data_IF_977481207371
#
_entry.id   IF_977481207371
#
_cell.length_a   1.000
_cell.length_b   1.000
_cell.length_c   1.000
_cell.angle_alpha   90.00
_cell.angle_beta   90.00
_cell.angle_gamma   90.00
#
_symmetry.space_group_name_H-M   'P 1'
#
loop_
_entity.id
_entity.type
_entity.pdbx_description
1 polymer ?
#
# COMPACT_ATOMS: atom_id res chain seq x y z
N UNK A 1 18.11 -25.90 -30.95
CA UNK A 1 16.95 -25.40 -30.24
C UNK A 1 17.66 -23.69 -29.63
N UNK A 2 17.34 -22.65 -30.42
CA UNK A 2 17.29 -21.62 -30.63
C UNK A 2 16.08 -21.12 -28.95
N UNK A 3 17.20 -21.01 -27.77
CA UNK A 3 16.17 -20.09 -26.56
C UNK A 3 15.81 -18.88 -27.03
N UNK A 4 14.26 -18.60 -26.87
CA UNK A 4 13.63 -17.29 -27.33
C UNK A 4 14.32 -16.74 -26.40
N UNK A 5 14.72 -15.16 -27.18
CA UNK A 5 15.65 -14.75 -25.98
C UNK A 5 14.79 -13.46 -25.33
N UNK A 6 14.41 -13.09 -24.48
CA UNK A 6 13.91 -12.40 -23.71
C UNK A 6 14.15 -10.99 -23.65
N UNK A 7 14.02 -9.69 -24.28
CA UNK A 7 14.29 -8.24 -23.53
C UNK A 7 13.35 -7.82 -22.88
N UNK A 8 13.96 -7.11 -21.59
CA UNK A 8 13.08 -6.53 -20.71
C UNK A 8 13.23 -4.58 -20.70
N UNK A 9 11.92 -4.19 -20.57
CA UNK A 9 12.41 -2.61 -20.26
C UNK A 9 11.38 -2.32 -19.21
N UNK A 10 12.53 -1.36 -18.75
CA UNK A 10 11.64 -0.26 -17.53
C UNK A 10 11.04 0.86 -17.98
N UNK A 11 9.88 0.95 -17.58
CA UNK A 11 8.94 2.17 -18.00
C UNK A 11 9.03 3.08 -17.21
N UNK A 12 9.30 4.37 -17.32
CA UNK A 12 9.46 5.46 -16.14
C UNK A 12 8.78 6.64 -16.47
N UNK A 13 8.04 6.98 -15.67
CA UNK A 13 7.53 8.28 -15.88
C UNK A 13 9.19 9.71 -15.43
N UNK A 14 8.65 10.61 -15.54
CA UNK A 14 9.64 11.81 -15.34
C UNK A 14 10.73 11.57 -13.70
N UNK A 15 10.05 11.18 -12.55
CA UNK A 15 10.57 10.34 -11.35
C UNK A 15 10.68 9.18 -11.00
N UNK A 16 10.74 8.61 -11.97
CA UNK A 16 11.02 7.20 -11.53
C UNK A 16 12.28 6.67 -11.76
N UNK A 17 12.93 5.40 -11.26
CA UNK A 17 14.05 5.48 -11.74
C UNK A 17 14.02 3.53 -12.00
N UNK A 18 14.98 3.16 -12.86
CA UNK A 18 15.10 1.56 -13.45
C UNK A 18 14.52 1.07 -12.42
N UNK A 19 15.14 1.09 -11.18
CA UNK A 19 14.94 -0.07 -9.73
C UNK A 19 14.12 0.18 -9.32
N UNK A 20 12.92 0.97 -9.97
CA UNK A 20 11.70 1.73 -8.83
C UNK A 20 10.97 1.84 -10.42
N UNK A 21 10.47 1.31 -11.28
CA UNK A 21 9.92 1.54 -12.86
C UNK A 21 8.20 1.49 -12.59
N UNK A 22 8.00 2.62 -13.23
CA UNK A 22 6.49 2.30 -13.16
C UNK A 22 5.36 1.12 -13.84
N UNK A 23 6.30 0.25 -14.63
CA UNK A 23 5.74 -0.72 -14.78
C UNK A 23 7.35 -1.60 -15.66
N UNK A 24 6.72 -2.66 -15.46
CA UNK A 24 7.85 -3.87 -16.37
C UNK A 24 7.57 -4.20 -17.77
N UNK A 25 8.04 -4.16 -18.75
CA UNK A 25 7.68 -4.83 -19.93
C UNK A 25 8.83 -5.84 -20.16
N UNK A 26 8.35 -7.11 -21.09
CA UNK A 26 9.16 -7.68 -21.72
C UNK A 26 8.42 -8.16 -22.78
N UNK A 27 9.81 -8.38 -23.74
CA UNK A 27 9.07 -8.57 -25.02
C UNK A 27 10.38 -9.76 -25.59
N UNK A 28 8.90 -10.99 -25.98
CA UNK A 28 9.52 -12.34 -26.20
C UNK A 28 9.72 -12.22 -27.84
N UNK A 29 10.47 -12.61 -28.14
CA UNK A 29 11.54 -12.41 -29.42
C UNK A 29 11.17 -13.92 -30.31
N UNK A 30 10.12 -14.28 -31.09
CA UNK A 30 9.98 -15.29 -31.80
C UNK A 30 10.11 -15.26 -32.83
N UNK A 31 10.13 -16.27 -33.67
CA UNK A 31 10.31 -16.68 -34.76
C UNK A 31 9.79 -15.36 -35.98
N UNK A 32 8.50 -15.08 -35.85
CA UNK A 32 7.25 -14.52 -36.37
C UNK A 32 6.85 -12.60 -36.38
N UNK A 33 7.08 -12.89 -34.96
CA UNK A 33 6.73 -11.93 -34.59
C UNK A 33 7.08 -11.66 -32.77
N UNK A 34 7.69 -10.63 -32.25
CA UNK A 34 8.05 -10.08 -30.90
C UNK A 34 6.78 -10.17 -29.70
N UNK A 35 6.39 -10.51 -29.02
CA UNK A 35 5.14 -10.14 -28.03
C UNK A 35 5.68 -9.55 -27.07
N UNK A 36 4.86 -8.70 -26.66
CA UNK A 36 5.19 -7.88 -25.79
C UNK A 36 4.21 -7.90 -24.31
N UNK A 37 4.90 -7.88 -23.66
CA UNK A 37 3.68 -8.09 -22.35
C UNK A 37 4.20 -6.94 -21.15
N UNK A 38 3.10 -6.55 -20.68
CA UNK A 38 3.57 -5.42 -19.09
C UNK A 38 3.67 -6.04 -18.15
N UNK A 39 4.23 -6.39 -16.94
CA UNK A 39 3.21 -6.67 -15.66
C UNK A 39 2.21 -5.93 -14.95
N UNK A 40 1.48 -6.44 -14.77
CA UNK A 40 0.23 -5.84 -13.92
C UNK A 40 0.62 -5.52 -12.50
N UNK A 41 -0.62 -4.70 -11.60
CA UNK A 41 -0.57 -4.93 -10.52
C UNK A 41 -1.17 -6.02 -9.76
N UNK A 42 -1.67 -7.02 -10.43
CA UNK A 42 -2.23 -8.48 -10.25
C UNK A 42 -0.89 -9.19 -10.40
N UNK A 43 0.34 -8.85 -10.40
CA UNK A 43 1.60 -9.93 -10.56
C UNK A 43 1.65 -10.48 -11.55
N UNK A 44 0.89 -10.31 -12.68
CA UNK A 44 0.87 -11.37 -14.11
C UNK A 44 0.96 -10.80 -15.53
N UNK A 45 2.05 -10.90 -16.46
CA UNK A 45 2.36 -10.64 -17.45
C UNK A 45 0.77 -10.43 -18.02
N UNK A 46 0.46 -9.19 -19.15
CA UNK A 46 -0.67 -9.13 -19.67
C UNK A 46 0.08 -8.26 -21.13
N UNK A 47 -0.67 -8.65 -22.09
CA UNK A 47 0.07 -8.15 -23.56
C UNK A 47 -0.51 -6.61 -23.51
N UNK A 48 0.99 -6.16 -24.56
CA UNK A 48 0.94 -4.65 -24.12
C UNK A 48 1.39 -4.10 -26.00
N UNK A 49 1.01 -3.19 -26.09
CA UNK A 49 1.58 -2.38 -27.50
C UNK A 49 2.65 -1.39 -26.99
N UNK A 50 3.16 -1.37 -26.05
CA UNK A 50 3.91 0.05 -25.23
C UNK A 50 5.10 0.28 -26.18
N UNK A 51 5.63 -1.01 -26.11
CA UNK A 51 7.25 -0.97 -27.22
C UNK A 51 7.15 -0.49 -28.33
N UNK A 52 5.82 -1.00 -28.92
CA UNK A 52 5.72 -0.32 -30.54
C UNK A 52 5.55 1.39 -30.49
N UNK A 53 4.30 1.71 -29.22
CA UNK A 53 4.30 2.93 -29.33
C UNK A 53 5.35 4.13 -28.84
N UNK A 54 6.14 3.44 -27.91
CA UNK A 54 7.37 4.20 -27.49
C UNK A 54 8.35 4.18 -29.03
N UNK A 55 8.35 3.02 -29.93
CA UNK A 55 9.21 3.39 -31.17
C UNK A 55 8.70 4.08 -31.93
N UNK A 56 7.04 4.71 -32.01
CA UNK A 56 6.04 5.49 -32.57
C UNK A 56 6.56 7.25 -32.18
N UNK A 57 7.30 7.11 -30.47
CA UNK A 57 7.19 8.42 -29.97
C UNK A 57 5.73 8.85 -29.24
N UNK A 58 4.72 8.18 -29.57
CA UNK A 58 3.34 7.99 -28.69
C UNK A 58 3.31 7.54 -27.14
N UNK A 59 4.87 7.45 -26.73
CA UNK A 59 4.88 7.49 -25.40
C UNK A 59 5.20 8.68 -24.41
N UNK A 60 4.53 9.29 -23.78
CA UNK A 60 5.11 10.18 -22.55
C UNK A 60 5.86 9.61 -21.24
N UNK A 61 6.17 8.69 -21.42
CA UNK A 61 7.06 7.78 -20.54
C UNK A 61 8.09 7.37 -21.61
N UNK A 62 9.41 7.26 -20.37
CA UNK A 62 10.49 6.35 -21.56
C UNK A 62 10.56 5.07 -20.86
N UNK A 63 10.43 4.24 -21.80
CA UNK A 63 11.37 3.00 -22.01
C UNK A 63 13.12 2.81 -21.92
N UNK A 64 13.05 2.42 -20.83
CA UNK A 64 14.67 1.65 -20.64
C UNK A 64 14.94 0.29 -20.75
N UNK A 65 15.79 0.02 -21.70
CA UNK A 65 16.22 -1.45 -21.44
C UNK A 65 16.96 -2.03 -20.60
N UNK A 66 16.79 -3.03 -19.58
CA UNK A 66 17.47 -3.09 -18.28
C UNK A 66 18.21 -4.56 -18.25
N UNK A 67 18.88 -4.94 -17.56
CA UNK A 67 19.27 -6.51 -17.70
C UNK A 67 18.30 -7.68 -16.88
N UNK A 68 18.69 -8.42 -17.88
CA UNK A 68 17.56 -9.48 -17.19
C UNK A 68 17.15 -9.91 -15.85
N UNK A 69 18.39 -10.38 -14.80
CA UNK A 69 18.44 -10.34 -13.62
C UNK A 69 17.69 -9.00 -12.79
N UNK A 70 17.78 -8.15 -13.16
CA UNK A 70 17.81 -6.72 -12.56
C UNK A 70 15.76 -7.09 -12.92
N UNK A 71 15.51 -7.03 -13.86
CA UNK A 71 14.34 -7.34 -14.27
C UNK A 71 13.33 -8.62 -13.91
N UNK A 72 14.04 -9.41 -13.65
CA UNK A 72 13.61 -10.86 -12.76
C UNK A 72 13.17 -10.26 -11.40
N UNK A 73 14.37 -10.06 -10.76
CA UNK A 73 14.54 -9.48 -9.26
C UNK A 73 13.69 -8.67 -9.17
N UNK A 74 12.80 -7.31 -9.74
CA UNK A 74 11.45 -6.62 -9.92
C UNK A 74 10.50 -7.58 -10.17
N UNK A 75 10.80 -8.72 -10.52
CA UNK A 75 9.17 -8.90 -11.34
C UNK A 75 8.68 -9.99 -10.21
N UNK A 76 9.89 -10.91 -9.86
CA UNK A 76 9.75 -11.81 -8.70
C UNK A 76 8.95 -10.93 -7.58
N UNK A 77 9.59 -10.09 -7.20
CA UNK A 77 9.38 -9.13 -5.68
C UNK A 77 7.65 -8.76 -5.82
N UNK A 78 7.50 -8.06 -7.36
CA UNK A 78 6.30 -7.94 -7.68
C UNK A 78 5.10 -9.22 -7.54
N UNK A 79 5.61 -9.90 -8.14
CA UNK A 79 4.47 -11.16 -8.42
C UNK A 79 4.46 -11.72 -6.86
N UNK A 80 5.84 -11.94 -5.77
CA UNK A 80 5.32 -12.06 -4.45
C UNK A 80 4.25 -11.17 -3.81
N UNK A 81 4.34 -9.99 -3.98
CA UNK A 81 3.47 -8.94 -3.21
C UNK A 81 2.25 -9.52 -3.75
N UNK A 82 1.70 -9.90 -5.02
CA UNK A 82 0.51 -9.69 -5.60
C UNK A 82 -0.03 -11.13 -5.37
N UNK A 83 0.82 -12.12 -4.82
CA UNK A 83 0.49 -13.44 -4.58
C UNK A 83 -0.42 -13.38 -3.03
N UNK A 84 0.68 -12.55 -2.44
CA UNK A 84 0.35 -12.23 -0.87
C UNK A 84 -0.58 -11.66 -0.58
N UNK A 85 -0.98 -10.53 -1.45
CA UNK A 85 -2.45 -9.72 -1.09
C UNK A 85 -3.25 -10.83 -1.67
N UNK A 86 -3.49 -11.72 -2.83
CA UNK A 86 -4.64 -12.82 -3.31
C UNK A 86 -4.65 -13.23 -2.09
N UNK A 87 -3.45 -14.09 -1.83
CA UNK A 87 -3.87 -14.85 -0.53
C UNK A 87 -4.50 -14.19 1.01
N UNK A 88 -4.02 -13.45 1.00
CA UNK A 88 -4.84 -12.48 1.83
C UNK A 88 -6.45 -11.64 1.26
N UNK A 89 -6.54 -12.04 0.24
CA UNK A 89 -8.34 -11.94 -0.28
C UNK A 89 -8.99 -12.82 0.03
N UNK A 90 -8.25 -14.08 -0.51
CA UNK A 90 -8.64 -15.62 -0.44
C UNK A 90 -9.02 -16.01 1.02
N UNK A 91 -7.64 -15.53 2.36
CA UNK A 91 -8.24 -15.77 3.77
C UNK A 91 -9.31 -15.06 4.23
N UNK A 92 -9.57 -13.30 3.86
CA UNK A 92 -10.60 -12.80 3.83
C UNK A 92 -12.05 -12.83 3.68
N UNK A 93 -12.36 -13.55 2.48
CA UNK A 93 -13.35 -13.92 2.12
C UNK A 93 -13.79 -15.63 2.86
N UNK A 94 -12.81 -16.03 3.72
CA UNK A 94 -13.10 -17.17 4.41
C UNK A 94 -13.01 -17.21 5.59
N UNK A 95 -13.13 -15.81 6.04
CA UNK A 95 -13.09 -15.69 7.90
C UNK A 95 -11.93 -16.03 8.24
N UNK A 96 -10.45 -15.86 7.98
CA UNK A 96 -9.43 -16.97 8.24
C UNK A 96 -8.29 -15.96 8.91
N UNK A 97 -8.24 -14.26 8.72
CA UNK A 97 -7.82 -13.53 8.83
C UNK A 97 -8.04 -13.09 10.10
N UNK A 98 -7.22 -13.33 10.95
CA UNK A 98 -7.43 -12.21 12.71
C UNK A 98 -7.18 -10.87 12.26
N UNK A 99 -7.55 -9.42 12.40
CA UNK A 99 -7.59 -8.57 12.38
C UNK A 99 -6.84 -8.05 13.00
N UNK A 100 -6.04 -6.89 13.53
CA UNK A 100 -5.38 -6.78 14.14
C UNK A 100 -5.21 -4.98 14.51
N UNK A 101 -5.84 -4.48 15.55
CA UNK A 101 -6.16 -2.98 16.19
C UNK A 101 -5.11 -2.37 16.12
N UNK A 102 -4.38 -1.41 15.44
CA UNK A 102 -3.31 -0.26 15.36
C UNK A 102 -3.54 0.63 16.43
N UNK A 103 -2.44 1.03 17.86
CA UNK A 103 -2.29 2.07 18.71
C UNK A 103 -2.94 3.37 18.31
N UNK A 104 -4.14 3.73 18.22
CA UNK A 104 -4.54 4.93 18.13
C UNK A 104 -3.86 6.38 18.07
N UNK A 105 -2.83 6.40 18.92
CA UNK A 105 -1.75 7.79 19.15
C UNK A 105 -0.37 6.58 18.82
N UNK A 106 0.52 7.32 17.87
CA UNK A 106 2.42 7.13 17.84
C UNK A 106 2.55 7.33 19.38
N UNK A 107 3.26 6.10 19.86
CA UNK A 107 4.53 6.81 20.86
C UNK A 107 5.76 7.47 20.77
N UNK A 108 5.82 8.35 21.54
CA UNK A 108 7.08 9.42 21.06
C UNK A 108 8.26 8.53 20.56
N UNK A 109 8.33 7.47 20.97
CA UNK A 109 10.18 6.79 20.48
C UNK A 109 9.68 6.20 19.48
N UNK A 110 8.31 6.18 18.59
CA UNK A 110 8.14 6.10 17.26
C UNK A 110 9.06 6.03 16.09
N UNK A 111 9.52 5.72 14.96
CA UNK A 111 10.53 6.17 13.84
C UNK A 111 9.57 7.51 13.48
N UNK A 112 11.31 8.62 13.15
CA UNK A 112 10.11 9.82 12.41
C UNK A 112 10.40 9.71 11.04
N UNK A 113 9.44 9.58 10.49
CA UNK A 113 9.45 9.31 8.66
C UNK A 113 9.97 10.26 8.01
N UNK A 114 10.65 10.15 7.12
CA UNK A 114 11.42 11.32 6.00
C UNK A 114 11.11 11.59 4.95
N UNK A 115 11.17 12.41 4.26
CA UNK A 115 10.81 12.80 2.38
C UNK A 115 9.47 12.10 1.92
N UNK A 116 9.70 11.49 1.03
CA UNK A 116 8.89 10.83 0.17
C UNK A 116 7.87 9.74 1.04
N UNK A 117 8.83 8.96 1.81
CA UNK A 117 8.20 7.90 2.62
C UNK A 117 7.25 8.58 3.72
N UNK A 118 7.15 9.65 4.10
CA UNK A 118 5.98 10.20 4.66
C UNK A 118 4.99 10.28 4.09
N UNK A 119 4.72 10.75 3.42
CA UNK A 119 3.84 11.11 2.26
C UNK A 119 3.48 9.75 1.90
N UNK A 120 4.36 8.71 1.52
CA UNK A 120 3.53 7.49 1.20
C UNK A 120 2.65 7.05 2.94
N UNK A 121 2.74 6.94 3.47
CA UNK A 121 2.93 6.51 4.66
C UNK A 121 1.57 6.72 4.83
N UNK A 122 1.50 8.07 5.26
CA UNK A 122 0.49 9.25 5.11
C UNK A 122 -0.99 9.31 4.48
N UNK A 123 -0.41 8.69 3.19
CA UNK A 123 -1.30 8.42 2.34
C UNK A 123 -1.87 7.36 1.94
N UNK A 124 -1.33 6.03 2.45
CA UNK A 124 -1.66 4.96 3.11
C UNK A 124 -2.91 4.81 3.89
N UNK A 125 -2.06 5.69 5.04
CA UNK A 125 -2.96 5.44 6.36
C UNK A 125 -4.43 6.61 5.76
N UNK A 126 -4.78 7.40 5.27
CA UNK A 126 -5.68 8.25 4.76
C UNK A 126 -6.78 7.46 3.87
N UNK A 127 -6.17 6.73 2.54
CA UNK A 127 -6.83 6.67 1.32
C UNK A 127 -7.65 5.17 1.80
N UNK A 128 -6.79 4.00 2.44
CA UNK A 128 -7.18 2.99 3.08
C UNK A 128 -9.10 3.04 2.88
N UNK A 129 -9.67 1.70 2.88
CA UNK A 129 -10.85 1.58 2.95
C UNK A 129 -11.55 2.21 4.11
N UNK A 130 -12.41 2.18 3.95
CA UNK A 130 -13.36 3.11 5.32
C UNK A 130 -14.14 2.04 5.65
N UNK A 131 -14.27 1.59 7.67
CA UNK A 131 -14.89 1.35 7.61
C UNK A 131 -15.72 1.59 8.93
N UNK A 132 -15.59 2.98 9.54
CA UNK A 132 -16.85 3.30 9.81
C UNK A 132 -16.34 5.16 9.63
N UNK A 133 -17.39 5.68 9.40
CA UNK A 133 -17.31 6.71 9.57
C UNK A 133 -17.83 7.45 10.68
N UNK A 134 -16.91 7.59 11.91
CA UNK A 134 -16.92 8.29 12.95
C UNK A 134 -17.57 9.87 12.93
N UNK A 135 -18.87 9.86 13.50
CA UNK A 135 -19.11 11.38 13.81
C UNK A 135 -18.27 11.98 14.73
N UNK A 136 -17.33 12.72 14.43
CA UNK A 136 -16.32 13.87 15.26
C UNK A 136 -14.71 13.47 15.21
N UNK A 137 -14.44 14.20 16.23
CA UNK A 137 -12.75 14.72 16.20
C UNK A 137 -12.13 14.18 17.93
N UNK A 138 -11.37 13.65 17.42
CA UNK A 138 -10.61 13.63 18.89
C UNK A 138 -9.26 14.65 19.18
N UNK A 139 -9.43 14.44 20.68
CA UNK A 139 -7.90 15.42 20.64
C UNK A 139 -6.82 15.26 20.12
N UNK A 140 -5.76 16.14 19.62
CA UNK A 140 -4.54 15.97 19.42
C UNK A 140 -3.65 16.04 20.56
N UNK A 141 -2.92 14.42 21.02
CA UNK A 141 -2.01 14.14 21.64
C UNK A 141 -0.76 15.12 21.87
N UNK A 142 -0.26 15.34 20.89
CA UNK A 142 1.03 16.22 20.43
C UNK A 142 0.50 18.00 20.35
N UNK A 143 -0.83 18.14 20.60
CA UNK A 143 -0.80 19.78 20.29
C UNK A 143 -0.86 20.41 21.52
N UNK A 144 -0.63 21.93 21.86
CA UNK A 144 -0.87 22.43 23.16
C UNK A 144 -2.46 23.25 22.95
N UNK A 145 -2.74 23.35 21.76
CA UNK A 145 -3.90 24.11 21.37
C UNK A 145 -5.03 23.46 20.85
N UNK A 146 -5.43 22.56 21.44
CA UNK A 146 -7.34 21.85 20.83
C UNK A 146 -7.46 21.93 20.00
N UNK A 147 -6.31 21.27 18.75
CA UNK A 147 -6.37 20.55 17.20
C UNK A 147 -7.41 19.57 17.59
N UNK A 148 -8.09 19.22 16.64
CA UNK A 148 -9.35 17.68 16.35
C UNK A 148 -8.58 16.71 15.40
N UNK A 149 -8.62 15.72 15.77
CA UNK A 149 -7.79 14.49 14.42
C UNK A 149 -9.24 13.88 14.45
N UNK A 150 -9.76 13.70 12.62
CA UNK A 150 -10.32 12.60 12.86
C UNK A 150 -10.30 10.88 13.44
N UNK A 151 -11.59 10.75 13.53
CA UNK A 151 -12.13 9.49 14.21
C UNK A 151 -12.25 8.50 13.50
N UNK A 152 -12.30 8.52 12.08
CA UNK A 152 -12.67 7.10 11.04
C UNK A 152 -12.13 6.03 11.22
N UNK A 153 -12.09 5.42 11.24
CA UNK A 153 -11.81 4.04 11.36
C UNK A 153 -11.56 3.57 9.66
N UNK A 154 -10.71 2.93 9.75
CA UNK A 154 -9.76 2.37 8.63
C UNK A 154 -9.21 0.99 8.51
N UNK A 155 -9.31 0.80 7.37
CA UNK A 155 -8.74 -0.72 7.22
C UNK A 155 -8.16 -1.58 6.14
N UNK A 156 -7.23 -2.07 6.16
CA UNK A 156 -6.64 -3.08 4.91
C UNK A 156 -7.15 -4.35 4.95
N UNK A 157 -8.11 -4.75 5.88
CA UNK A 157 -8.02 -6.30 6.17
C UNK A 157 -7.49 -7.16 6.97
N UNK A 158 -6.15 -6.60 7.50
CA UNK A 158 -4.92 -7.01 8.78
C UNK A 158 -5.03 -6.49 9.71
N UNK A 159 -5.07 -4.72 9.69
CA UNK A 159 -4.76 -4.02 10.36
C UNK A 159 -5.92 -3.04 10.75
N UNK A 160 -6.60 -2.56 11.28
CA UNK A 160 -7.86 -1.60 12.08
C UNK A 160 -7.43 -0.34 12.67
N UNK A 161 -7.46 0.88 11.95
CA UNK A 161 -6.62 2.20 12.60
C UNK A 161 -7.89 3.11 12.59
N UNK A 162 -7.38 4.00 13.56
CA UNK A 162 -7.84 5.32 13.65
C UNK A 162 -7.21 6.24 12.52
N UNK A 163 -7.94 7.25 11.50
CA UNK A 163 -7.66 8.11 10.42
C UNK A 163 -6.88 9.43 11.19
N UNK A 164 -6.81 9.18 12.39
CA UNK A 164 -5.70 9.99 13.59
C UNK A 164 -3.91 9.82 13.16
N UNK A 165 -3.92 8.47 12.72
CA UNK A 165 -2.63 8.01 12.48
C UNK A 165 -2.17 8.86 10.98
N UNK A 166 -3.02 8.84 10.33
CA UNK A 166 -2.71 9.41 8.90
C UNK A 166 -2.02 11.04 9.30
N UNK A 167 -3.16 11.77 10.32
CA UNK A 167 -2.80 12.73 10.86
C UNK A 167 -1.07 13.29 11.23
N UNK A 168 -0.71 12.07 12.34
CA UNK A 168 0.08 11.95 13.13
C UNK A 168 2.01 11.80 11.76
N UNK A 169 1.12 10.95 11.08
CA UNK A 169 2.08 10.80 10.11
C UNK A 169 2.99 12.17 9.17
N UNK A 170 1.59 13.04 9.37
CA UNK A 170 1.64 13.90 8.25
C UNK A 170 2.36 14.92 8.68
N UNK A 171 1.61 15.72 10.10
CA UNK A 171 2.11 16.72 10.60
C UNK A 171 3.05 16.40 11.50
N UNK A 172 3.54 15.49 11.99
CA UNK A 172 4.44 15.31 13.18
C UNK A 172 5.46 14.24 13.24
N UNK A 173 5.56 13.84 11.07
CA UNK A 173 6.41 12.37 10.95
C UNK A 173 6.58 11.90 11.87
N UNK A 174 5.21 10.99 12.83
CA UNK A 174 5.85 10.20 13.51
C UNK A 174 5.19 8.68 13.13
N UNK A 175 5.65 7.58 13.17
CA UNK A 175 5.65 6.56 12.42
C UNK A 175 4.19 5.56 13.17
N UNK A 176 3.42 5.16 13.08
CA UNK A 176 2.35 3.85 13.40
C UNK A 176 3.78 3.22 13.99
N UNK A 177 2.96 2.20 14.88
CA UNK A 177 3.34 1.34 15.70
C UNK A 177 4.43 0.17 14.99
N UNK A 178 5.83 -0.20 14.84
CA UNK A 178 6.97 -0.56 14.01
C UNK A 178 6.05 -1.71 13.15
N UNK A 179 5.33 -2.54 14.03
CA UNK A 179 4.59 -4.05 13.12
C UNK A 179 3.82 -3.65 12.45
N UNK A 180 2.89 -2.69 12.48
CA UNK A 180 1.90 -1.55 11.50
C UNK A 180 3.06 -1.38 10.15
N UNK A 181 3.90 -0.04 10.68
CA UNK A 181 5.07 0.33 10.08
C UNK A 181 5.69 -0.88 8.79
N UNK A 182 6.49 -1.50 9.53
CA UNK A 182 6.88 -2.61 8.56
C UNK A 182 5.83 -3.13 7.34
N UNK A 183 5.01 -3.81 8.04
CA UNK A 183 3.62 -4.11 7.46
C UNK A 183 2.91 -3.38 6.22
N UNK A 184 3.11 -2.40 6.29
CA UNK A 184 2.60 -0.95 5.11
C UNK A 184 4.10 -0.78 4.20
N UNK A 185 5.05 -0.73 4.51
CA UNK A 185 6.23 -1.39 3.51
C UNK A 185 6.57 -2.35 3.18
N UNK A 186 5.91 -3.91 3.72
CA UNK A 186 6.05 -4.92 2.83
C UNK A 186 5.03 -4.64 2.34
N UNK A 187 3.87 -3.87 2.01
CA UNK A 187 3.01 -4.17 0.96
C UNK A 187 3.42 -2.79 0.18
N UNK A 188 4.29 -2.23 0.27
CA UNK A 188 5.02 -1.01 -0.91
C UNK A 188 4.07 0.13 -0.45
N UNK A 189 3.53 0.37 -0.15
CA UNK A 189 2.27 1.34 0.63
C UNK A 189 1.02 1.82 -0.62
N UNK A 190 0.73 0.07 -0.91
CA UNK A 190 -0.28 0.08 -1.65
C UNK A 190 -1.27 -1.21 -1.31
N UNK A 191 -2.64 -0.46 -0.97
CA UNK A 191 -4.10 -1.22 -0.34
C UNK A 191 -4.14 -2.79 -1.34
N UNK A 192 -4.71 -3.49 -0.65
CA UNK A 192 -5.26 -4.60 -0.94
C UNK A 192 -7.13 -4.26 -1.56
N UNK A 193 -7.87 -4.73 -2.51
CA UNK A 193 -9.02 -4.54 -2.07
C UNK A 193 -9.43 -5.61 -1.17
N UNK A 194 -10.22 -4.65 -0.06
CA UNK A 194 -11.12 -5.42 1.10
C UNK A 194 -12.21 -5.45 0.48
N UNK A 195 -13.22 -6.92 0.97
CA UNK A 195 -14.57 -7.27 1.19
C UNK A 195 -15.21 -6.27 1.79
N UNK A 196 -16.24 -6.22 1.48
CA UNK A 196 -17.58 -5.85 2.50
C UNK A 196 -18.07 -6.69 3.91
N UNK A 197 -17.56 -8.11 3.54
CA UNK A 197 -17.53 -9.29 4.81
C UNK A 197 -16.47 -8.55 5.87
N UNK A 198 -14.93 -7.94 5.15
CA UNK A 198 -13.98 -7.80 6.26
C UNK A 198 -14.19 -6.24 7.36
N UNK A 199 -14.80 -5.23 6.01
CA UNK A 199 -15.30 -4.07 6.56
C UNK A 199 -16.86 -4.23 7.90
N UNK A 200 -17.21 -5.65 7.35
CA UNK A 200 -18.42 -5.47 8.49
C UNK A 200 -17.48 -6.18 9.65
N UNK A 201 -16.54 -7.19 9.50
CA UNK A 201 -16.00 -7.62 10.82
C UNK A 201 -14.94 -6.61 11.45
N UNK A 202 -14.68 -5.84 10.55
CA UNK A 202 -13.53 -4.35 11.61
C UNK A 202 -14.31 -3.79 11.85
N UNK A 203 -15.66 -3.67 11.51
CA UNK A 203 -16.71 -2.71 12.46
C UNK A 203 -17.32 -3.12 13.65
N UNK A 204 -17.69 -4.51 13.67
CA UNK A 204 -17.66 -5.41 15.16
C UNK A 204 -16.38 -5.34 15.91
N UNK A 205 -15.16 -5.02 15.34
CA UNK A 205 -13.56 -5.45 16.15
C UNK A 205 -13.73 -3.67 16.89
N UNK A 206 -13.89 -3.04 16.32
CA UNK A 206 -14.32 -1.19 16.66
C UNK A 206 -15.32 -1.60 17.74
N UNK A 207 -16.22 -1.82 17.61
CA UNK A 207 -17.33 -1.74 18.85
C UNK A 207 -17.23 -2.39 19.77
N UNK A 208 -16.75 -3.53 19.63
CA UNK A 208 -16.48 -4.53 20.91
C UNK A 208 -15.32 -4.41 21.56
N UNK A 209 -14.59 -3.14 21.69
CA UNK A 209 -13.12 -2.52 22.25
C UNK A 209 -13.72 -1.61 23.10
N UNK A 210 -13.62 -1.86 24.47
CA UNK A 210 -14.40 -0.98 25.41
C UNK A 210 -13.03 0.34 25.09
N UNK A 211 -13.41 1.76 24.91
CA UNK A 211 -12.83 2.69 25.10
C UNK A 211 -12.22 2.74 26.68
N UNK A 212 -10.90 2.88 26.19
CA UNK A 212 -10.25 2.62 27.70
C UNK A 212 -11.12 3.96 29.12
N UNK A 213 -11.30 3.48 29.59
CA UNK A 213 -12.03 3.81 30.57
C UNK A 213 -11.17 5.28 31.19
N UNK A 214 -12.13 6.10 30.11
CA UNK A 214 -11.68 8.04 30.67
C UNK A 214 -12.56 7.84 32.51
N UNK A 215 -11.64 7.30 33.64
CA UNK A 215 -12.05 7.81 35.01
C UNK A 215 -12.40 9.50 34.61
N UNK A 216 -13.39 9.38 34.97
CA UNK A 216 -14.05 10.78 35.72
C UNK A 216 -14.73 10.18 36.78
N UNK A 217 -13.99 9.26 37.72
CA UNK A 217 -14.57 10.17 39.40
C UNK A 217 -15.58 11.33 39.75
N UNK A 218 -16.41 10.85 40.16
CA UNK A 218 -17.18 11.63 40.51
C UNK A 218 -16.37 12.32 42.33
N UNK A 219 -16.36 13.16 42.60
CA UNK A 219 -16.36 13.74 44.30
C UNK A 219 -16.74 15.49 43.60
N UNK A 220 -17.94 15.60 44.16
CA UNK A 220 -18.75 15.54 45.05
C UNK A 220 -18.99 16.93 45.69
#
# INVERSE_FOLDING_TARGET
>A
MTVDAVTYYARLAPNDTVERPRSLIRRRHTPVYPTDEALRDDGRWHPTDLVERATVGDLDDELVEIPAELAETIAARWQALAEAQRRDLAAQGRGQLGMRLAAAVPAPGNERLAGVERDLVARYLREAPLVVSAFGFGPDRYANDRPQVPLHVRTDGRWVWSEALAHYAAVYALAPEPAFLAHIRTRRYRFPAVTDEVLAHAARLTRDTPETTSDHGADA
#
